data_IF_847556397546
#
_entry.id   IF_847556397546
#
_cell.length_a   1.000
_cell.length_b   1.000
_cell.length_c   1.000
_cell.angle_alpha   90.00
_cell.angle_beta   90.00
_cell.angle_gamma   90.00
#
_symmetry.space_group_name_H-M   'P 1'
#
loop_
_entity.id
_entity.type
_entity.pdbx_description
1 polymer ?
#
# COMPACT_ATOMS: atom_id res chain seq x y z
N UNK A 1 11.96 -10.84 -18.31
CA UNK A 1 12.52 -9.80 -17.39
C UNK A 1 12.21 -10.79 -15.95
N UNK A 2 12.88 -10.64 -14.94
CA UNK A 2 12.36 -11.27 -13.49
C UNK A 2 11.40 -10.19 -13.16
N UNK A 3 10.34 -10.98 -12.38
CA UNK A 3 9.33 -10.49 -11.70
C UNK A 3 9.98 -9.81 -10.70
N UNK A 4 10.47 -8.34 -11.04
CA UNK A 4 10.72 -7.24 -9.60
C UNK A 4 9.86 -8.26 -7.86
N UNK A 5 10.17 -7.85 -7.15
CA UNK A 5 9.60 -7.65 -6.29
C UNK A 5 7.96 -7.39 -5.93
N UNK A 6 7.42 -8.21 -6.17
CA UNK A 6 5.44 -7.23 -6.33
C UNK A 6 5.16 -8.11 -4.82
N UNK A 7 4.43 -6.85 -4.17
CA UNK A 7 3.85 -6.57 -2.64
C UNK A 7 2.67 -7.90 -2.98
N UNK A 8 1.88 -7.79 -3.87
CA UNK A 8 0.40 -8.52 -3.42
C UNK A 8 0.47 -10.01 -3.77
N UNK A 9 1.95 -10.33 -4.29
CA UNK A 9 2.05 -12.04 -4.79
C UNK A 9 2.37 -12.48 -3.65
N UNK A 10 2.55 -11.62 -2.23
CA UNK A 10 3.25 -12.30 -0.82
C UNK A 10 1.23 -12.63 -0.30
N UNK A 11 0.62 -12.34 -0.62
CA UNK A 11 -1.12 -12.50 -0.64
C UNK A 11 -1.41 -13.83 -0.84
N UNK A 12 -2.26 -14.64 -0.17
CA UNK A 12 -2.65 -15.63 -0.26
C UNK A 12 -3.73 -15.93 -1.47
N UNK A 13 -4.14 -14.08 -1.44
CA UNK A 13 -5.48 -13.71 -2.81
C UNK A 13 -4.94 -12.27 -3.07
N UNK A 14 -4.07 -12.39 -4.06
CA UNK A 14 -3.31 -11.32 -4.75
C UNK A 14 -4.27 -10.35 -4.80
N UNK A 15 -5.72 -10.53 -5.49
CA UNK A 15 -6.86 -9.63 -6.08
C UNK A 15 -7.22 -8.89 -4.45
N UNK A 16 -7.63 -8.89 -3.35
CA UNK A 16 -7.24 -8.86 -2.28
C UNK A 16 -7.01 -7.83 -1.53
N UNK A 17 -5.69 -7.56 -2.31
CA UNK A 17 -4.91 -6.47 -1.50
C UNK A 17 -5.08 -5.16 -1.85
N UNK A 18 -4.72 -4.08 -0.52
CA UNK A 18 -4.87 -2.62 -0.70
C UNK A 18 -6.28 -2.46 -0.78
N UNK A 19 -7.26 -3.50 -0.58
CA UNK A 19 -8.91 -3.31 -0.66
C UNK A 19 -9.50 -3.95 0.59
N UNK A 20 -9.13 -5.06 0.70
CA UNK A 20 -9.67 -6.13 2.11
C UNK A 20 -9.31 -5.60 3.76
N UNK A 21 -9.01 -4.98 4.28
CA UNK A 21 -8.05 -5.22 5.88
C UNK A 21 -8.25 -6.55 6.06
N UNK A 22 -8.29 -7.37 6.24
CA UNK A 22 -7.99 -8.66 6.71
C UNK A 22 -7.98 -9.63 4.87
N UNK A 23 -6.71 -10.07 5.16
CA UNK A 23 -5.89 -11.38 4.31
C UNK A 23 -5.51 -12.21 4.48
N UNK A 24 -5.47 -13.41 4.00
CA UNK A 24 -4.89 -14.36 4.02
C UNK A 24 -3.01 -14.30 3.02
N UNK A 25 -1.69 -14.20 4.31
CA UNK A 25 -0.64 -14.18 3.26
C UNK A 25 -0.31 -15.80 3.27
N UNK A 26 0.96 -15.41 2.64
CA UNK A 26 1.85 -16.42 2.13
C UNK A 26 2.89 -17.05 3.58
N UNK A 27 3.50 -18.43 3.82
CA UNK A 27 4.52 -18.75 4.96
C UNK A 27 5.67 -18.38 4.17
N UNK A 28 6.11 -17.88 4.63
CA UNK A 28 7.69 -17.05 4.46
C UNK A 28 8.23 -19.00 4.10
N UNK A 29 9.22 -19.04 3.54
CA UNK A 29 10.44 -20.45 3.03
C UNK A 29 11.69 -19.63 3.61
N UNK A 30 12.11 -18.09 3.93
CA UNK A 30 13.04 -17.53 4.07
C UNK A 30 12.93 -16.60 4.64
N UNK A 31 14.64 -15.84 5.49
CA UNK A 31 14.79 -14.78 5.78
C UNK A 31 14.17 -14.09 4.97
N UNK A 32 14.77 -13.85 3.90
CA UNK A 32 14.55 -12.69 2.69
C UNK A 32 13.01 -12.52 2.47
N UNK A 33 12.56 -14.12 2.26
CA UNK A 33 11.11 -14.07 1.75
C UNK A 33 9.95 -13.00 2.81
N UNK A 34 10.61 -13.71 4.40
CA UNK A 34 9.75 -12.88 5.46
C UNK A 34 9.69 -12.00 5.58
N UNK A 35 10.73 -10.76 5.60
CA UNK A 35 10.97 -9.04 5.05
C UNK A 35 10.06 -8.83 4.53
N UNK A 36 10.38 -9.57 3.07
CA UNK A 36 9.21 -9.13 1.79
C UNK A 36 7.65 -9.35 2.10
N UNK A 37 7.47 -10.40 2.67
CA UNK A 37 6.08 -10.24 3.22
C UNK A 37 5.46 -9.56 4.51
N UNK A 38 6.88 -8.85 5.41
CA UNK A 38 6.21 -8.01 6.00
C UNK A 38 6.13 -6.75 5.41
N UNK A 39 6.69 -6.51 4.85
CA UNK A 39 6.90 -4.76 3.87
C UNK A 39 5.73 -4.85 2.83
N UNK A 40 5.15 -6.31 2.36
CA UNK A 40 3.93 -6.53 1.79
C UNK A 40 2.39 -5.78 2.88
N UNK A 41 2.87 -6.53 3.93
CA UNK A 41 1.56 -6.40 4.91
C UNK A 41 1.60 -4.23 5.12
N UNK A 42 3.12 -4.07 5.55
CA UNK A 42 2.82 -2.58 6.00
C UNK A 42 2.41 -1.72 4.34
N UNK A 43 2.44 -2.17 3.25
CA UNK A 43 1.85 -1.48 2.06
C UNK A 43 0.64 -1.76 2.07
N UNK A 44 -0.06 -3.10 2.08
CA UNK A 44 -1.07 -3.32 2.25
C UNK A 44 -2.19 -2.61 3.23
N UNK A 45 -1.77 -2.27 4.30
CA UNK A 45 -2.31 -1.71 5.48
C UNK A 45 -2.47 -0.43 5.31
N UNK A 46 -1.05 0.25 4.59
CA UNK A 46 -0.97 1.73 3.48
C UNK A 46 -2.19 2.19 2.79
N UNK A 47 -2.03 0.90 1.94
CA UNK A 47 -3.43 1.30 0.73
C UNK A 47 -4.76 1.01 1.08
N UNK A 48 -5.18 0.37 2.20
CA UNK A 48 -6.63 0.24 2.63
C UNK A 48 -6.62 1.86 3.64
N UNK A 49 -6.19 2.17 4.09
CA UNK A 49 -6.26 3.42 4.71
C UNK A 49 -6.69 4.36 3.87
N UNK A 50 -5.63 4.35 2.67
CA UNK A 50 -5.88 5.06 1.56
C UNK A 50 -7.25 5.65 1.07
N UNK A 51 -7.39 4.26 1.03
CA UNK A 51 -9.12 3.90 0.54
C UNK A 51 -10.19 3.86 1.04
N UNK A 52 -9.81 3.96 2.25
CA UNK A 52 -10.79 4.66 3.06
C UNK A 52 -11.03 5.97 3.25
N UNK A 53 -9.78 6.78 3.69
CA UNK A 53 -10.04 7.82 3.15
C UNK A 53 -10.46 8.43 2.21
N UNK A 54 -9.59 8.07 0.81
CA UNK A 54 -10.46 8.86 -0.11
C UNK A 54 -11.73 8.78 -0.44
N UNK A 55 -12.57 7.39 0.16
CA UNK A 55 -14.04 7.18 0.05
C UNK A 55 -14.64 8.19 1.20
N UNK A 56 -13.68 8.14 1.97
CA UNK A 56 -14.21 9.38 3.38
C UNK A 56 -14.47 11.07 2.91
N UNK A 57 -13.52 11.31 2.22
CA UNK A 57 -13.39 12.72 1.37
C UNK A 57 -13.82 12.44 -0.02
N UNK A 58 -14.84 11.34 -0.02
CA UNK A 58 -15.27 11.41 -1.57
C UNK A 58 -14.69 11.97 -2.68
N UNK A 59 -12.91 11.59 -2.48
CA UNK A 59 -12.22 11.73 -3.81
C UNK A 59 -12.53 10.88 -4.79
N UNK A 60 -12.13 11.25 -5.97
CA UNK A 60 -11.79 10.29 -7.22
C UNK A 60 -10.40 9.89 -6.69
N UNK A 61 -9.90 8.51 -7.63
CA UNK A 61 -8.74 8.26 -7.52
C UNK A 61 -8.22 8.78 -8.31
N UNK A 62 -8.63 9.87 -9.76
CA UNK A 62 -8.21 10.60 -10.22
C UNK A 62 -7.57 11.93 -9.61
N UNK A 63 -8.65 12.34 -9.12
CA UNK A 63 -8.23 13.83 -8.38
C UNK A 63 -7.58 13.08 -7.30
N UNK A 64 -7.62 12.42 -6.21
CA UNK A 64 -6.01 12.01 -5.41
C UNK A 64 -4.97 11.59 -6.31
N UNK A 65 -5.01 11.14 -7.21
CA UNK A 65 -3.69 11.38 -8.40
C UNK A 65 -3.48 12.36 -8.45
N UNK A 66 -3.93 13.24 -9.01
CA UNK A 66 -3.51 14.47 -9.26
C UNK A 66 -3.27 15.95 -8.99
N UNK A 67 -3.63 15.48 -6.83
CA UNK A 67 -3.66 16.21 -6.12
C UNK A 67 -2.02 15.81 -5.19
N UNK A 68 -1.93 14.50 -5.56
CA UNK A 68 -0.27 13.66 -5.50
C UNK A 68 0.77 13.89 -5.99
N UNK A 69 0.47 14.63 -7.04
CA UNK A 69 1.17 14.50 -8.43
C UNK A 69 1.73 13.73 -9.11
N UNK A 70 0.47 12.61 -9.03
CA UNK A 70 0.81 11.37 -9.29
C UNK A 70 0.13 11.02 -10.51
N UNK A 71 0.60 9.78 -11.58
CA UNK A 71 -0.25 9.63 -12.64
C UNK A 71 -1.45 8.54 -12.07
N UNK A 72 -2.50 8.40 -12.44
CA UNK A 72 -3.43 7.55 -12.00
C UNK A 72 -3.60 5.93 -12.09
N UNK A 73 -2.51 6.00 -12.98
CA UNK A 73 -2.31 4.36 -13.38
C UNK A 73 -1.06 3.98 -11.97
N UNK A 74 -0.15 4.68 -11.63
CA UNK A 74 0.61 4.82 -10.96
C UNK A 74 0.50 4.54 -9.60
N UNK A 75 -0.56 5.42 -8.97
CA UNK A 75 -1.01 5.52 -7.61
C UNK A 75 -1.98 3.97 -8.14
N UNK A 76 -2.58 3.53 -8.95
CA UNK A 76 -3.48 2.22 -9.03
C UNK A 76 -2.60 0.59 -8.83
N UNK A 77 -1.48 1.22 -9.01
CA UNK A 77 -0.32 0.08 -9.49
C UNK A 77 0.25 0.22 -8.05
N UNK A 78 -0.16 0.90 -7.33
CA UNK A 78 1.09 1.31 -5.93
C UNK A 78 -0.19 0.38 -5.03
N UNK A 79 -1.34 1.19 -5.29
CA UNK A 79 -2.85 0.37 -3.93
C UNK A 79 -3.15 -0.84 -4.39
N UNK A 80 -2.27 -1.28 -5.67
CA UNK A 80 -2.79 -3.17 -6.11
C UNK A 80 -2.14 -3.68 -5.32
N UNK A 81 -0.95 -3.38 -5.00
CA UNK A 81 0.45 -4.23 -4.72
C UNK A 81 1.32 -4.55 -5.78
N UNK A 82 0.89 -3.90 -7.22
CA UNK A 82 1.76 -4.33 -8.37
C UNK A 82 3.00 -3.33 -8.39
N UNK A 83 3.21 -2.74 -7.57
CA UNK A 83 5.12 -2.74 -7.07
C UNK A 83 4.74 -1.45 -5.93
N UNK A 84 6.44 -1.57 -5.75
CA UNK A 84 6.37 -1.32 -4.16
C UNK A 84 6.56 -0.24 -3.80
N UNK A 85 5.63 0.42 -2.71
CA UNK A 85 5.30 1.40 -2.15
C UNK A 85 6.55 2.40 -1.74
N UNK A 86 7.21 3.25 -1.64
CA UNK A 86 8.37 3.71 -1.66
C UNK A 86 7.74 4.61 -0.14
N UNK A 87 8.94 5.34 0.88
CA UNK A 87 8.38 6.36 1.86
C UNK A 87 7.84 7.39 1.39
N UNK A 88 8.65 7.83 0.47
CA UNK A 88 8.25 9.19 0.07
C UNK A 88 6.51 8.96 -0.74
N UNK A 89 6.37 8.32 -0.84
CA UNK A 89 4.78 7.76 -1.49
C UNK A 89 3.69 8.18 -0.81
N UNK A 90 4.22 7.43 0.42
CA UNK A 90 3.59 7.67 1.80
C UNK A 90 3.47 8.81 2.79
N UNK A 91 4.73 9.54 2.00
CA UNK A 91 4.78 10.88 2.81
C UNK A 91 3.41 11.60 2.07
N UNK A 92 3.80 11.76 0.74
CA UNK A 92 2.78 12.53 -0.20
C UNK A 92 1.38 12.50 0.37
N UNK A 93 0.44 10.76 -0.08
CA UNK A 93 -0.12 10.38 0.24
C UNK A 93 -0.73 10.97 1.82
N UNK A 94 -0.21 10.79 2.83
CA UNK A 94 -0.23 11.49 3.99
C UNK A 94 -0.36 13.06 3.96
N UNK A 95 0.08 13.61 3.24
CA UNK A 95 0.01 15.19 3.09
C UNK A 95 -0.64 15.47 2.36
N UNK A 96 -1.12 14.63 1.53
CA UNK A 96 -2.56 15.02 -0.14
C UNK A 96 -3.50 14.68 1.06
N UNK A 97 -3.73 13.04 1.99
CA UNK A 97 -5.36 13.34 2.36
C UNK A 97 -5.18 13.97 4.00
N UNK A 98 -4.22 14.47 4.35
CA UNK A 98 -4.48 15.11 6.03
C UNK A 98 -4.30 14.02 6.82
N UNK A 99 -3.68 13.03 7.17
CA UNK A 99 -3.40 11.73 7.48
C UNK A 99 -2.38 11.71 7.82
N UNK A 100 -2.26 10.38 9.34
CA UNK A 100 -1.08 9.54 9.59
C UNK A 100 -1.70 8.40 9.56
N UNK A 101 -0.66 8.00 8.36
CA UNK A 101 -0.83 6.28 8.12
C UNK A 101 0.28 5.47 8.44
N UNK A 102 2.07 6.39 9.31
CA UNK A 102 2.66 5.43 9.40
C UNK A 102 2.71 5.84 11.25
N UNK A 103 1.47 5.71 12.47
CA UNK A 103 1.72 5.87 13.72
C UNK A 103 3.13 5.42 14.13
N UNK A 104 4.51 5.56 14.06
CA UNK A 104 5.50 5.16 15.44
C UNK A 104 5.04 5.70 16.75
N UNK A 105 4.55 4.67 17.21
CA UNK A 105 3.96 4.21 19.07
C UNK A 105 5.67 3.63 19.44
N UNK A 106 6.43 4.64 19.93
CA UNK A 106 7.73 3.73 20.96
C UNK A 106 7.05 3.46 22.35
N UNK A 107 7.00 2.31 22.45
CA UNK A 107 6.83 1.96 24.20
C UNK A 107 7.74 2.46 24.74
N UNK A 108 7.72 3.48 25.72
CA UNK A 108 8.68 4.10 27.01
C UNK A 108 9.18 2.53 27.41
#
# INVERSE_FOLDING_TARGET
MKPGYVPRDFARTPRLFGAHLDIAWKTATSRREAVQIRASQLQHQVAVAVRAMRTEQQLTQKALADNSGMTELRLGRLLRGEQPMRLEDVAILELTLGINLVGVTAPR
#
